data_IF_951120442658
#
_entry.id   IF_951120442658
#
_cell.length_a   1.000
_cell.length_b   1.000
_cell.length_c   1.000
_cell.angle_alpha   90.00
_cell.angle_beta   90.00
_cell.angle_gamma   90.00
#
_symmetry.space_group_name_H-M   'P 1'
#
loop_
_entity.id
_entity.type
_entity.pdbx_description
1 polymer ?
#
# COMPACT_ATOMS: atom_id res chain seq x y z
N UNK A 1 -12.99 3.84 8.95
CA UNK A 1 -11.92 4.98 9.93
C UNK A 1 -11.06 5.50 8.96
N UNK A 2 -10.87 6.31 9.11
CA UNK A 2 -9.84 6.85 9.03
C UNK A 2 -8.55 7.41 10.18
N UNK A 3 -7.69 7.34 9.66
CA UNK A 3 -5.74 7.21 10.89
C UNK A 3 -5.34 8.55 9.92
N UNK A 4 -5.25 9.50 11.13
CA UNK A 4 -4.20 10.98 10.48
C UNK A 4 -3.00 10.98 11.47
N UNK A 5 -1.94 10.71 10.80
CA UNK A 5 -1.10 11.32 11.91
C UNK A 5 -0.50 12.87 11.20
N UNK A 6 -0.80 13.50 12.00
CA UNK A 6 -0.92 15.31 12.13
C UNK A 6 0.46 15.92 11.71
N UNK A 7 2.01 15.06 11.78
CA UNK A 7 3.15 15.78 11.85
C UNK A 7 3.63 15.10 10.35
N UNK A 8 2.89 13.83 9.40
CA UNK A 8 3.22 13.98 8.66
C UNK A 8 2.91 15.13 7.48
N UNK A 9 4.08 14.83 6.07
CA UNK A 9 3.99 16.20 4.98
C UNK A 9 4.50 17.07 5.95
N UNK A 10 5.35 17.41 6.71
CA UNK A 10 5.56 18.48 7.39
C UNK A 10 4.81 19.49 8.01
N UNK A 11 4.02 18.76 9.01
CA UNK A 11 2.62 19.79 9.59
C UNK A 11 1.50 19.63 8.69
N UNK A 12 1.50 19.61 7.62
CA UNK A 12 0.45 20.33 6.88
C UNK A 12 -0.83 18.75 6.66
N UNK A 13 -0.89 17.28 7.33
CA UNK A 13 -1.62 16.48 7.18
C UNK A 13 -3.01 16.56 8.06
N UNK A 14 -2.85 17.99 8.52
CA UNK A 14 -4.10 18.19 9.40
C UNK A 14 -5.10 19.51 8.64
N UNK A 15 -4.27 19.94 7.30
CA UNK A 15 -5.48 20.59 6.59
C UNK A 15 -6.15 19.72 5.46
N UNK A 16 -5.53 19.19 5.23
CA UNK A 16 -5.93 17.48 4.39
C UNK A 16 -6.93 16.77 5.67
N UNK A 17 -7.52 17.05 6.45
CA UNK A 17 -8.63 16.01 7.17
C UNK A 17 -10.00 16.91 6.84
N UNK A 18 -10.13 17.83 6.36
CA UNK A 18 -11.18 18.05 5.97
C UNK A 18 -11.85 17.81 4.32
N UNK A 19 -10.96 17.63 4.12
CA UNK A 19 -10.97 16.68 2.57
C UNK A 19 -10.59 15.81 2.54
N UNK A 20 -9.83 14.66 3.58
CA UNK A 20 -10.23 13.14 3.33
C UNK A 20 -11.50 12.76 4.31
N UNK A 21 -12.08 13.21 5.13
CA UNK A 21 -13.39 13.37 6.24
C UNK A 21 -14.60 13.23 4.69
N UNK A 22 -14.42 14.34 3.77
CA UNK A 22 -15.62 14.65 2.60
C UNK A 22 -15.40 13.61 1.49
N UNK A 23 -13.87 13.20 1.45
CA UNK A 23 -13.76 12.24 0.66
C UNK A 23 -14.61 10.84 0.66
N UNK A 24 -14.15 10.37 2.00
CA UNK A 24 -14.46 9.19 2.88
C UNK A 24 -15.88 9.37 2.28
N UNK A 25 -16.47 10.65 2.99
CA UNK A 25 -17.99 10.20 3.11
C UNK A 25 -19.13 9.98 1.61
N UNK A 26 -18.28 10.02 0.55
CA UNK A 26 -18.69 9.98 -0.58
C UNK A 26 -18.76 8.52 -1.00
N UNK A 27 -18.09 7.48 -0.29
CA UNK A 27 -18.28 6.29 -0.14
C UNK A 27 -18.69 5.26 1.04
N UNK A 28 -18.77 6.01 2.04
CA UNK A 28 -18.97 4.95 3.38
C UNK A 28 -20.00 5.93 3.74
N UNK A 29 -21.36 5.58 4.71
CA UNK A 29 -22.54 6.35 4.94
C UNK A 29 -21.78 6.85 6.74
N UNK A 30 -20.67 6.03 6.97
CA UNK A 30 -20.17 6.30 8.19
C UNK A 30 -18.44 6.60 8.31
N UNK A 31 -18.06 7.62 9.04
CA UNK A 31 -16.72 7.96 8.75
C UNK A 31 -15.67 8.45 9.83
N UNK A 32 -15.63 7.72 11.06
CA UNK A 32 -14.60 8.03 11.89
C UNK A 32 -13.42 8.12 11.49
N UNK A 33 -12.79 9.94 11.93
CA UNK A 33 -11.83 9.82 12.29
C UNK A 33 -11.04 9.87 13.41
N UNK A 34 -9.45 9.15 13.48
CA UNK A 34 -9.00 9.12 14.58
C UNK A 34 -7.61 10.14 14.36
N UNK A 35 -6.96 10.36 14.85
CA UNK A 35 -6.19 11.03 15.41
C UNK A 35 -4.71 10.59 15.80
N UNK A 36 -3.84 10.27 15.06
CA UNK A 36 -2.68 9.72 16.06
C UNK A 36 -1.11 10.71 16.84
N UNK A 37 -1.35 10.23 18.21
CA UNK A 37 -0.58 11.60 19.30
C UNK A 37 0.98 10.57 19.39
N UNK A 38 0.89 9.29 19.55
CA UNK A 38 2.06 8.63 20.04
C UNK A 38 2.50 7.49 19.42
N UNK A 39 3.32 6.76 19.26
CA UNK A 39 4.00 5.79 18.74
C UNK A 39 2.87 4.49 18.96
N UNK A 40 2.46 3.62 18.02
CA UNK A 40 1.66 2.80 18.05
C UNK A 40 0.27 2.81 17.81
N UNK A 41 -0.29 4.06 18.16
CA UNK A 41 -2.16 5.00 18.04
C UNK A 41 -2.67 4.55 16.74
N UNK A 42 -1.67 4.27 16.15
CA UNK A 42 -2.35 3.99 13.95
C UNK A 42 -2.50 2.44 14.27
N UNK A 43 -1.62 1.33 14.61
CA UNK A 43 -2.09 0.02 15.55
C UNK A 43 -2.96 0.02 15.80
N UNK A 44 -3.33 1.13 17.16
CA UNK A 44 -4.45 0.41 18.35
C UNK A 44 -5.51 0.71 17.40
N UNK A 45 -5.77 1.54 16.76
CA UNK A 45 -7.03 2.39 15.82
C UNK A 45 -7.36 1.54 14.62
N UNK A 46 -6.39 0.56 14.03
CA UNK A 46 -6.97 -0.34 13.09
C UNK A 46 -7.14 -1.83 13.71
N UNK A 47 -7.11 -2.24 15.27
CA UNK A 47 -6.94 -3.07 15.75
C UNK A 47 -8.92 -2.81 16.40
N UNK A 48 -9.28 -1.64 16.64
CA UNK A 48 -10.01 -1.27 17.25
C UNK A 48 -11.30 -1.33 15.92
N UNK A 49 -10.95 -0.79 14.74
CA UNK A 49 -11.57 -0.53 13.65
C UNK A 49 -11.73 -2.43 12.82
N UNK A 50 -11.14 -3.13 13.02
CA UNK A 50 -11.03 -4.70 12.94
C UNK A 50 -12.21 -4.97 14.15
N UNK A 51 -12.01 -5.11 15.12
CA UNK A 51 -13.28 -5.59 16.03
C UNK A 51 -13.98 -5.08 16.15
N UNK A 52 -14.71 -3.89 15.83
CA UNK A 52 -15.48 -3.04 15.76
C UNK A 52 -16.21 -3.28 14.00
N UNK A 53 -15.46 -3.80 12.91
CA UNK A 53 -16.03 -4.67 11.55
C UNK A 53 -16.27 -2.97 11.18
N UNK A 54 -15.60 -2.14 11.13
CA UNK A 54 -15.39 -1.25 10.01
C UNK A 54 -15.36 -1.60 8.57
N UNK A 55 -15.89 -1.70 7.57
CA UNK A 55 -16.14 -2.20 5.95
C UNK A 55 -14.14 -1.58 5.30
N UNK A 56 -13.64 -0.64 5.93
CA UNK A 56 -12.33 0.00 5.83
C UNK A 56 -11.59 0.77 6.59
N UNK A 57 -10.45 0.86 6.69
CA UNK A 57 -9.49 1.19 7.27
C UNK A 57 -8.83 2.21 6.44
N UNK A 58 -8.14 3.63 6.22
CA UNK A 58 -7.42 4.19 5.55
C UNK A 58 -6.82 5.39 6.66
N UNK A 59 -5.37 4.96 6.14
CA UNK A 59 -4.37 5.49 7.21
C UNK A 59 -3.52 6.29 6.23
N UNK A 60 -3.53 7.57 7.03
CA UNK A 60 -2.75 8.70 5.86
C UNK A 60 -1.14 9.24 7.13
N UNK A 61 -0.53 9.14 6.66
CA UNK A 61 0.80 9.17 7.23
C UNK A 61 1.80 8.67 6.81
N UNK A 62 3.53 9.61 7.03
CA UNK A 62 4.59 9.18 6.84
C UNK A 62 5.50 9.61 7.45
N UNK A 63 6.70 8.63 7.86
CA UNK A 63 7.97 9.06 8.52
C UNK A 63 8.48 10.40 8.39
N UNK A 64 8.38 10.92 7.16
CA UNK A 64 8.98 12.20 6.54
C UNK A 64 10.92 11.76 6.12
N UNK A 65 10.79 10.62 6.05
CA UNK A 65 12.18 10.23 5.29
C UNK A 65 11.80 10.51 4.11
N UNK A 66 13.03 10.86 2.79
CA UNK A 66 13.16 11.01 1.81
C UNK A 66 14.09 9.97 0.79
N UNK A 67 14.51 9.17 2.10
CA UNK A 67 15.44 7.87 1.49
C UNK A 67 14.90 6.37 1.40
N UNK A 68 15.15 5.95 0.42
CA UNK A 68 14.37 4.83 0.19
C UNK A 68 14.72 3.68 0.61
N UNK A 69 16.04 3.13 1.40
CA UNK A 69 16.53 2.18 1.93
C UNK A 69 16.26 2.29 3.51
N UNK A 70 15.93 3.83 4.22
CA UNK A 70 15.56 3.49 5.34
C UNK A 70 13.91 3.31 5.34
N UNK A 71 13.53 3.91 4.77
CA UNK A 71 11.70 3.48 4.43
C UNK A 71 11.31 2.24 4.19
N UNK A 72 12.45 0.91 3.38
CA UNK A 72 11.76 -0.31 3.40
C UNK A 72 12.32 -0.97 4.72
N UNK A 73 13.52 -0.25 5.01
CA UNK A 73 14.05 -1.07 6.61
C UNK A 73 13.17 -0.80 7.19
N UNK A 74 12.70 0.63 7.48
CA UNK A 74 10.93 0.90 8.24
C UNK A 74 10.47 -0.36 8.14
N UNK A 75 9.33 -0.22 6.81
CA UNK A 75 9.18 -0.96 6.65
C UNK A 75 8.95 -2.82 6.93
N UNK A 76 9.91 -3.44 6.34
CA UNK A 76 10.30 -4.63 6.74
C UNK A 76 10.18 -4.48 8.60
N UNK A 77 10.85 -3.60 9.45
CA UNK A 77 11.18 -3.96 10.70
C UNK A 77 9.63 -4.15 11.03
N UNK A 78 9.09 -3.28 10.54
CA UNK A 78 7.27 -2.72 11.06
C UNK A 78 6.83 -4.46 11.37
N UNK A 79 6.82 -4.60 9.66
CA UNK A 79 5.69 -6.04 9.18
C UNK A 79 6.71 -7.43 9.93
N UNK A 80 7.85 -6.94 10.32
CA UNK A 80 8.27 -8.56 10.65
C UNK A 80 7.92 -8.28 12.11
N UNK A 81 7.71 -7.28 13.00
CA UNK A 81 7.43 -6.96 14.69
C UNK A 81 6.11 -6.99 14.81
N UNK A 82 5.27 -6.76 14.08
CA UNK A 82 3.67 -6.41 14.39
C UNK A 82 3.05 -7.95 13.95
N UNK A 83 3.24 -8.11 12.81
CA UNK A 83 2.44 -9.24 12.01
C UNK A 83 3.25 -10.81 11.82
N UNK A 84 4.37 -10.80 12.66
CA UNK A 84 5.24 -11.72 12.66
C UNK A 84 5.76 -12.39 11.14
N UNK A 85 5.50 -11.86 9.60
CA UNK A 85 6.27 -12.48 8.70
C UNK A 85 7.90 -12.41 8.67
N UNK A 86 8.37 -13.42 8.20
CA UNK A 86 9.74 -13.67 7.66
C UNK A 86 9.56 -13.14 6.28
N UNK A 87 10.42 -12.03 6.43
CA UNK A 87 11.11 -11.21 5.10
C UNK A 87 12.50 -11.56 5.24
N UNK A 88 13.08 -12.20 5.67
CA UNK A 88 14.49 -12.42 6.05
C UNK A 88 15.34 -12.84 4.50
N UNK A 89 14.40 -13.77 3.59
CA UNK A 89 14.48 -14.53 2.24
C UNK A 89 14.76 -13.36 1.07
N UNK A 90 15.98 -13.35 0.31
CA UNK A 90 15.82 -13.01 -0.95
C UNK A 90 15.48 -13.42 -2.10
N UNK A 91 15.18 -12.82 -2.94
CA UNK A 91 14.52 -13.68 -4.30
C UNK A 91 14.73 -14.43 -5.19
N UNK A 92 16.31 -14.28 -4.59
CA UNK A 92 17.54 -15.69 -5.38
C UNK A 92 16.49 -17.00 -4.58
N UNK A 93 16.61 -16.79 -3.03
CA UNK A 93 16.16 -17.74 -2.26
C UNK A 93 14.88 -18.21 -2.22
N UNK A 94 13.80 -17.23 -2.38
CA UNK A 94 12.48 -17.71 -3.18
C UNK A 94 11.84 -18.34 -4.23
N UNK A 95 12.60 -17.87 -5.37
CA UNK A 95 12.64 -18.65 -6.97
C UNK A 95 12.59 -20.02 -7.03
N UNK A 96 13.62 -20.47 -6.34
CA UNK A 96 13.52 -22.26 -6.51
C UNK A 96 12.09 -22.70 -5.68
N UNK A 97 12.25 -22.49 -4.71
CA UNK A 97 10.56 -22.95 -3.93
C UNK A 97 9.46 -22.42 -4.09
N UNK A 98 9.47 -21.36 -4.29
CA UNK A 98 7.71 -20.89 -4.08
C UNK A 98 6.86 -21.15 -5.50
N UNK A 99 6.09 -21.23 -5.24
CA UNK A 99 4.71 -21.60 -6.48
C UNK A 99 3.33 -21.41 -6.47
N UNK A 100 2.49 -21.66 -7.15
CA UNK A 100 1.16 -20.86 -7.04
C UNK A 100 0.43 -21.27 -5.29
N UNK A 101 0.55 -19.97 -5.06
CA UNK A 101 0.02 -20.69 -3.46
C UNK A 101 -1.34 -19.08 -3.04
N UNK A 102 -2.73 -19.42 -2.64
CA UNK A 102 -3.75 -18.58 -2.62
C UNK A 102 -3.58 -17.95 -0.95
N UNK A 103 -3.11 -18.54 -0.07
CA UNK A 103 -3.00 -18.17 1.53
C UNK A 103 -2.02 -16.89 1.38
N UNK A 104 -2.62 -16.19 1.87
CA UNK A 104 -2.06 -14.69 2.88
C UNK A 104 -0.82 -14.98 3.79
N UNK A 105 -0.51 -15.97 4.00
CA UNK A 105 0.28 -16.33 4.82
C UNK A 105 1.83 -16.42 4.31
N UNK A 106 1.60 -17.27 2.78
CA UNK A 106 2.77 -17.34 2.04
C UNK A 106 2.84 -16.48 0.96
N UNK A 107 1.89 -15.69 0.56
CA UNK A 107 2.04 -14.64 -0.81
C UNK A 107 1.91 -13.36 -0.16
N UNK A 108 1.65 -12.82 0.76
CA UNK A 108 1.49 -11.29 1.45
C UNK A 108 3.26 -11.36 1.37
N UNK A 109 4.14 -12.33 2.10
CA UNK A 109 5.35 -12.02 2.27
C UNK A 109 6.03 -11.96 1.42
N UNK A 110 6.13 -12.67 0.02
CA UNK A 110 6.40 -12.77 -1.08
C UNK A 110 6.22 -11.07 -1.32
N UNK A 111 5.19 -11.07 -1.86
CA UNK A 111 4.73 -9.77 -2.48
C UNK A 111 5.75 -8.51 -2.06
N UNK A 112 6.24 -8.54 -0.58
CA UNK A 112 6.77 -7.19 0.12
C UNK A 112 8.14 -7.47 -0.55
N UNK A 113 8.72 -9.14 -0.28
CA UNK A 113 9.74 -8.92 -0.38
C UNK A 113 10.28 -8.67 -2.16
N UNK A 114 9.32 -8.66 -3.09
CA UNK A 114 9.54 -8.38 -4.36
C UNK A 114 10.00 -6.77 -4.44
N UNK A 115 8.98 -6.14 -3.57
CA UNK A 115 8.74 -4.63 -3.29
C UNK A 115 10.21 -4.60 -2.75
N UNK A 116 10.70 -5.15 -1.63
CA UNK A 116 11.64 -4.58 -0.45
C UNK A 116 13.32 -4.88 -1.49
N UNK A 117 13.35 -5.45 -2.27
CA UNK A 117 14.39 -5.99 -3.26
C UNK A 117 14.62 -4.94 -4.65
N UNK A 118 13.11 -3.95 -4.90
CA UNK A 118 13.38 -3.43 -6.08
C UNK A 118 14.06 -2.48 -6.25
N UNK A 119 14.51 -1.43 -7.23
CA UNK A 119 15.11 -0.48 -7.22
C UNK A 119 13.66 0.57 -8.32
N UNK A 120 12.55 0.47 -8.29
CA UNK A 120 11.75 1.84 -8.79
C UNK A 120 10.71 0.49 -9.48
N UNK A 121 9.34 0.97 -10.30
CA UNK A 121 8.70 0.75 -10.08
C UNK A 121 8.39 -0.47 -11.02
N UNK A 122 8.92 -0.48 -12.15
CA UNK A 122 8.91 -1.80 -13.23
C UNK A 122 9.65 -2.80 -13.12
N UNK A 123 10.75 -2.32 -11.92
CA UNK A 123 11.35 -3.86 -11.35
C UNK A 123 11.15 -4.38 -10.55
N UNK A 124 10.08 -3.25 -9.38
CA UNK A 124 9.08 -4.33 -8.64
C UNK A 124 7.78 -5.46 -9.27
N UNK A 125 7.30 -5.03 -9.91
CA UNK A 125 6.15 -5.33 -10.93
C UNK A 125 7.26 -6.76 -12.02
N UNK A 126 8.16 -6.58 -12.35
CA UNK A 126 9.21 -7.53 -12.48
C UNK A 126 9.62 -8.76 -11.28
N UNK A 127 10.50 -8.02 -10.28
CA UNK A 127 10.47 -9.31 -9.23
C UNK A 127 8.91 -10.06 -8.63
N UNK A 128 8.19 -9.31 -8.74
CA UNK A 128 6.45 -9.86 -8.54
C UNK A 128 6.32 -11.08 -9.32
N UNK A 129 6.60 -10.34 -10.77
CA UNK A 129 6.27 -11.66 -11.71
C UNK A 129 7.31 -12.39 -11.97
N UNK A 130 8.23 -12.58 -12.08
CA UNK A 130 9.53 -13.45 -11.81
C UNK A 130 9.59 -14.78 -10.62
N UNK A 131 8.87 -14.37 -9.75
CA UNK A 131 8.51 -15.18 -8.80
C UNK A 131 7.62 -16.29 -8.80
N UNK A 132 6.83 -15.92 -9.79
CA UNK A 132 5.53 -17.31 -10.57
C UNK A 132 4.34 -16.97 -9.17
N UNK A 133 3.70 -18.11 -10.13
CA UNK A 133 2.74 -18.52 -8.83
C UNK A 133 1.46 -17.72 -8.97
N UNK A 134 0.57 -17.42 -8.07
CA UNK A 134 -0.32 -16.23 -8.44
C UNK A 134 -0.09 -14.73 -8.38
N UNK A 135 0.30 -14.60 -9.63
CA UNK A 135 1.45 -13.57 -9.93
C UNK A 135 0.29 -12.34 -10.28
N UNK A 136 -0.96 -12.30 -10.25
CA UNK A 136 -1.74 -10.78 -10.57
C UNK A 136 -1.93 -10.47 -8.77
N UNK A 137 -1.88 -11.28 -7.98
CA UNK A 137 -1.98 -10.79 -6.30
C UNK A 137 -0.70 -10.73 -6.05
N UNK A 138 0.52 -10.90 -6.34
CA UNK A 138 1.29 -10.91 -6.24
C UNK A 138 1.91 -9.09 -6.57
N UNK A 139 1.30 -8.87 -7.98
CA UNK A 139 1.60 -7.57 -8.56
C UNK A 139 0.40 -6.79 -7.75
N UNK A 140 -0.44 -6.99 -7.53
CA UNK A 140 -1.42 -5.96 -7.07
C UNK A 140 -0.74 -5.58 -6.09
N UNK A 141 -0.29 -6.51 -4.72
CA UNK A 141 0.43 -6.16 -3.61
C UNK A 141 1.53 -5.54 -3.76
N UNK A 142 2.78 -6.16 -4.35
CA UNK A 142 3.60 -5.21 -4.61
C UNK A 142 3.58 -3.83 -5.91
N UNK A 143 2.60 -3.79 -6.32
CA UNK A 143 2.70 -2.37 -7.37
C UNK A 143 1.85 -1.69 -6.71
N UNK A 144 1.02 -1.65 -5.47
CA UNK A 144 0.50 -0.58 -4.76
C UNK A 144 1.24 -0.20 -3.46
N UNK A 145 2.61 -1.30 -3.30
CA UNK A 145 3.53 -0.39 -2.18
C UNK A 145 4.80 0.23 -3.05
N UNK A 146 5.12 -0.18 -4.07
CA UNK A 146 5.71 0.36 -5.23
C UNK A 146 5.14 2.06 -6.00
N UNK A 147 3.99 1.84 -6.26
CA UNK A 147 3.70 3.10 -6.48
C UNK A 147 3.66 4.47 -5.33
N UNK A 148 3.40 3.86 -4.37
CA UNK A 148 3.37 4.45 -3.15
C UNK A 148 5.08 5.21 -2.85
N UNK A 149 6.09 4.57 -3.32
CA UNK A 149 6.84 4.58 -2.93
C UNK A 149 7.99 5.35 -4.34
N UNK A 150 7.77 4.99 -5.78
CA UNK A 150 8.24 5.29 -6.71
C UNK A 150 7.02 6.32 -7.57
N UNK A 151 6.01 6.46 -7.43
CA UNK A 151 5.44 6.86 -8.40
C UNK A 151 5.31 5.28 -9.72
N UNK A 152 4.65 5.48 -10.61
CA UNK A 152 4.01 4.83 -11.91
C UNK A 152 4.63 5.64 -12.87
N UNK A 153 5.40 5.33 -13.93
CA UNK A 153 5.88 5.79 -15.11
C UNK A 153 4.90 5.99 -16.17
N UNK A 154 5.10 7.09 -16.76
CA UNK A 154 3.71 7.74 -17.70
C UNK A 154 3.38 6.99 -18.57
N UNK A 155 4.32 6.24 -19.33
CA UNK A 155 4.45 5.48 -20.23
C UNK A 155 3.74 3.78 -19.98
N UNK A 156 3.53 3.09 -18.93
CA UNK A 156 3.19 2.28 -18.07
C UNK A 156 1.70 2.45 -17.99
N UNK A 157 0.96 3.69 -17.13
CA UNK A 157 0.20 4.13 -17.36
C UNK A 157 -0.39 4.07 -18.49
N UNK A 158 -0.11 4.61 -19.58
CA UNK A 158 -0.67 4.83 -20.72
C UNK A 158 -1.01 3.75 -21.31
N UNK A 159 0.03 2.74 -21.37
CA UNK A 159 0.35 1.30 -22.09
C UNK A 159 -1.26 0.35 -21.02
N UNK A 160 -1.45 0.66 -19.63
CA UNK A 160 -2.29 0.03 -19.21
C UNK A 160 -3.67 0.45 -19.20
N UNK A 161 -4.07 1.95 -19.44
CA UNK A 161 -5.13 2.88 -19.89
C UNK A 161 -5.38 1.95 -21.23
N UNK A 162 -4.49 1.47 -22.23
CA UNK A 162 -4.72 0.93 -23.82
C UNK A 162 -5.29 -0.20 -23.78
N UNK A 163 -5.63 -0.70 -22.22
CA UNK A 163 -6.59 -2.14 -22.50
C UNK A 163 -7.52 -1.92 -21.76
N UNK A 164 -7.78 -0.93 -21.34
CA UNK A 164 -8.96 -0.68 -20.79
C UNK A 164 -10.43 -0.09 -21.51
N UNK A 165 -11.14 -0.45 -21.53
CA UNK A 165 -12.41 -0.62 -22.19
C UNK A 165 -13.01 0.85 -21.89
N UNK A 166 -13.91 2.02 -22.64
CA UNK A 166 -13.80 3.01 -22.13
C UNK A 166 -14.86 3.06 -20.75
N UNK A 167 -16.26 2.37 -20.38
CA UNK A 167 -16.59 1.62 -19.19
C UNK A 167 -15.44 2.08 -18.07
N UNK A 168 -13.82 1.20 -17.99
CA UNK A 168 -13.39 1.15 -17.18
C UNK A 168 -12.65 1.97 -16.76
N UNK A 169 -12.35 3.07 -17.80
CA UNK A 169 -11.45 4.49 -18.02
C UNK A 169 -12.18 5.29 -17.42
N UNK A 170 -14.08 5.38 -17.64
CA UNK A 170 -14.71 6.31 -17.16
C UNK A 170 -14.83 6.67 -15.39
N UNK A 171 -14.68 4.91 -15.02
CA UNK A 171 -14.35 4.90 -13.62
C UNK A 171 -13.18 5.39 -13.07
N UNK A 172 -12.36 4.83 -13.86
CA UNK A 172 -10.98 5.50 -13.28
C UNK A 172 -11.00 7.14 -13.05
N UNK A 173 -11.45 7.83 -14.64
CA UNK A 173 -11.40 9.34 -14.75
C UNK A 173 -12.28 9.86 -13.40
N UNK A 174 -13.01 9.37 -13.24
CA UNK A 174 -14.38 10.10 -12.00
C UNK A 174 -13.64 9.62 -10.45
N UNK A 175 -12.51 8.21 -10.29
CA UNK A 175 -11.42 8.39 -9.17
C UNK A 175 -11.00 9.15 -9.13
N UNK A 176 -9.75 9.91 -9.96
CA UNK A 176 -8.95 10.72 -10.39
C UNK A 176 -9.53 12.41 -10.07
N UNK A 177 -10.42 12.41 -10.56
CA UNK A 177 -11.01 13.87 -10.19
C UNK A 177 -11.75 14.41 -8.95
N UNK A 178 -11.19 12.99 -8.21
CA UNK A 178 -12.25 13.45 -7.04
C UNK A 178 -10.44 13.17 -5.54
N UNK A 179 -9.82 12.80 -6.01
CA UNK A 179 -8.51 12.42 -5.58
C UNK A 179 -7.82 13.61 -5.20
N UNK A 180 -7.49 13.95 -6.50
CA UNK A 180 -6.95 15.40 -6.63
C UNK A 180 -7.35 16.63 -6.09
#
# INVERSE_FOLDING_TARGET
MVIINPTSGGEKALDYKVKLENKARDYFEDVEIKITEKAQDATNFAEEASRERYDAVLVFGGDGSDNPAEIKRCIKEYIKKEYGYDLSKTLDEIHPTYRFNETCQDTVPQAIVAFLESTDFEDAIRNAISLGGDSDTLAAITGSIAEAAYGIPEWIKDKALSYLDEPLKEVLRRWEREVD
#
